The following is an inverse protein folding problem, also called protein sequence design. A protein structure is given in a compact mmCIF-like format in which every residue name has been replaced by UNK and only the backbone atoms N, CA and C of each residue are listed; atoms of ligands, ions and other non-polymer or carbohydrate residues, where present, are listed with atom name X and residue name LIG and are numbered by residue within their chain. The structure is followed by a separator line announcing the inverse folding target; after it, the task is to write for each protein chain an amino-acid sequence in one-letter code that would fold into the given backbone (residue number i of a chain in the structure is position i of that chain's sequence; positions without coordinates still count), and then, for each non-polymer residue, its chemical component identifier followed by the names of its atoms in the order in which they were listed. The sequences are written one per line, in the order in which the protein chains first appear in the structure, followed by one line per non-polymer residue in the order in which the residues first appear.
data_IF_754901768665
#
_entry.id   IF_754901768665
#
_cell.length_a   1.000
_cell.length_b   1.000
_cell.length_c   1.000
_cell.angle_alpha   90.00
_cell.angle_beta   90.00
_cell.angle_gamma   90.00
#
_symmetry.space_group_name_H-M   'P 1'
#
loop_
_entity.id
_entity.type
_entity.pdbx_description
1 polymer ?
#
# COMPACT_ATOMS: atom_id res chain seq x y z
N UNK A 1 24.22 -6.38 -0.07
CA UNK A 1 23.15 -5.59 1.49
C UNK A 1 22.51 -6.14 2.18
N UNK A 2 22.49 -5.78 3.13
CA UNK A 2 21.54 -6.58 4.03
C UNK A 2 20.08 -6.10 3.81
N UNK A 3 19.47 -7.46 3.72
CA UNK A 3 17.59 -7.04 3.21
C UNK A 3 16.41 -7.24 4.82
N UNK A 4 16.34 -6.05 5.45
CA UNK A 4 15.01 -6.68 6.22
C UNK A 4 14.04 -7.83 5.61
N UNK A 5 13.64 -8.20 6.97
CA UNK A 5 12.93 -10.02 6.40
C UNK A 5 11.60 -10.11 7.52
N UNK A 6 11.05 -10.42 7.68
CA UNK A 6 9.81 -10.86 8.58
C UNK A 6 10.07 -11.74 9.41
N UNK A 7 10.23 -12.27 11.03
CA UNK A 7 9.81 -13.10 11.97
C UNK A 7 9.16 -13.65 12.25
N UNK A 8 8.52 -14.28 11.85
CA UNK A 8 6.95 -14.97 11.90
C UNK A 8 7.04 -15.43 13.50
N UNK A 9 5.75 -15.91 14.44
CA UNK A 9 5.38 -16.35 15.95
C UNK A 9 6.08 -18.02 15.17
N UNK A 10 5.45 -18.21 14.20
CA UNK A 10 5.96 -19.93 13.78
C UNK A 10 7.28 -20.19 14.04
N UNK A 11 8.41 -19.39 13.96
CA UNK A 11 9.95 -19.62 14.05
C UNK A 11 10.23 -20.20 15.61
N UNK A 12 9.12 -19.30 16.53
CA UNK A 12 9.88 -19.41 17.87
C UNK A 12 9.28 -21.09 18.01
N UNK A 13 8.07 -21.24 17.57
CA UNK A 13 7.28 -22.84 17.67
C UNK A 13 7.85 -23.64 16.84
N UNK A 14 8.79 -23.64 16.06
CA UNK A 14 9.48 -24.90 15.49
C UNK A 14 9.86 -25.49 16.38
N UNK A 15 9.72 -27.14 16.52
CA UNK A 15 10.58 -28.06 17.45
C UNK A 15 11.65 -28.23 17.00
N UNK A 16 12.30 -29.05 15.77
CA UNK A 16 13.27 -28.99 14.87
C UNK A 16 14.50 -28.13 15.05
N UNK A 17 13.73 -27.07 15.11
CA UNK A 17 14.76 -25.56 15.11
C UNK A 17 14.71 -25.38 16.60
N UNK A 18 14.04 -25.60 17.97
CA UNK A 18 14.27 -25.82 19.09
C UNK A 18 15.74 -26.54 19.46
N UNK A 19 15.87 -27.68 19.01
CA UNK A 19 17.05 -28.54 18.98
C UNK A 19 18.13 -28.17 18.15
N UNK A 20 18.14 -27.04 17.86
CA UNK A 20 19.53 -26.70 17.48
C UNK A 20 19.95 -25.56 18.78
N UNK A 21 21.12 -25.33 18.17
CA UNK A 21 21.78 -24.34 19.70
C UNK A 21 21.15 -22.80 19.48
N UNK A 22 21.41 -21.79 20.22
CA UNK A 22 20.83 -20.70 20.52
C UNK A 22 21.09 -20.03 19.39
N UNK A 23 22.60 -19.85 19.14
CA UNK A 23 23.46 -19.23 18.19
C UNK A 23 23.15 -19.39 16.47
N UNK A 24 22.88 -21.02 16.11
CA UNK A 24 22.10 -21.71 15.19
C UNK A 24 20.83 -21.10 15.16
N UNK A 25 20.03 -20.87 15.97
CA UNK A 25 18.88 -20.47 15.51
C UNK A 25 19.00 -19.10 15.13
N UNK A 26 19.61 -17.88 16.02
CA UNK A 26 20.16 -16.75 15.87
C UNK A 26 20.50 -16.35 14.27
N UNK A 27 21.68 -17.40 13.79
CA UNK A 27 22.02 -17.64 12.58
C UNK A 27 20.80 -17.67 11.53
N UNK A 28 20.20 -19.02 11.72
CA UNK A 28 19.25 -18.58 10.86
C UNK A 28 18.39 -18.03 10.51
N UNK A 29 17.84 -17.13 11.29
CA UNK A 29 17.54 -16.07 10.73
C UNK A 29 17.86 -14.57 10.93
N UNK A 30 19.80 -14.89 11.07
CA UNK A 30 20.40 -13.43 9.94
C UNK A 30 20.59 -14.17 8.55
N UNK A 31 20.73 -15.16 8.11
CA UNK A 31 20.98 -16.05 6.83
C UNK A 31 19.68 -15.12 6.01
N UNK A 32 18.46 -15.07 6.80
CA UNK A 32 17.23 -14.46 5.44
C UNK A 32 17.18 -13.08 5.11
N UNK A 33 18.24 -12.29 5.97
CA UNK A 33 18.77 -10.84 5.52
C UNK A 33 20.09 -10.63 4.81
N UNK A 34 20.90 -12.11 4.57
CA UNK A 34 22.19 -11.89 3.69
C UNK A 34 21.47 -12.79 2.30
N UNK A 35 20.45 -13.38 2.61
CA UNK A 35 20.09 -14.26 1.22
C UNK A 35 19.10 -13.65 0.29
N UNK A 36 19.04 -13.42 -1.00
CA UNK A 36 18.85 -13.05 -2.04
C UNK A 36 17.23 -13.64 -1.94
N UNK A 37 16.43 -12.88 -2.99
CA UNK A 37 14.83 -13.34 -3.51
C UNK A 37 14.32 -14.55 -3.20
N UNK A 38 15.45 -15.55 -3.72
CA UNK A 38 14.70 -16.56 -3.85
C UNK A 38 15.53 -17.71 -2.45
N UNK A 39 15.93 -17.19 -1.57
CA UNK A 39 16.33 -17.68 -0.08
C UNK A 39 18.32 -18.06 -0.69
N UNK A 40 18.89 -17.80 -1.51
CA UNK A 40 20.53 -17.88 -1.94
C UNK A 40 20.98 -17.17 -1.51
N UNK A 41 22.80 -17.56 -0.64
CA UNK A 41 23.58 -16.98 -0.44
C UNK A 41 24.74 -17.53 -0.69
N UNK A 42 26.40 -16.75 -0.97
CA UNK A 42 27.38 -17.91 -0.72
C UNK A 42 27.49 -18.35 0.22
N UNK A 43 28.17 -19.45 0.19
CA UNK A 43 29.12 -20.33 1.65
C UNK A 43 29.88 -20.21 1.44
N UNK A 44 30.27 -18.84 2.61
CA UNK A 44 31.81 -18.62 3.01
C UNK A 44 31.51 -18.27 4.49
N UNK A 45 31.88 -19.22 5.39
CA UNK A 45 31.05 -19.37 7.04
C UNK A 45 32.25 -18.03 7.54
N UNK A 46 33.46 -17.59 6.98
CA UNK A 46 34.18 -16.42 7.86
C UNK A 46 33.59 -15.10 7.32
N UNK A 47 33.16 -14.49 5.82
CA UNK A 47 31.98 -13.92 5.89
C UNK A 47 30.94 -13.53 6.06
N UNK A 48 30.20 -14.73 6.70
CA UNK A 48 29.05 -14.96 7.22
C UNK A 48 29.38 -14.41 8.57
N UNK A 49 30.42 -14.85 8.91
CA UNK A 49 30.91 -14.39 10.60
C UNK A 49 30.82 -12.86 10.90
N UNK A 50 31.48 -12.32 9.71
CA UNK A 50 31.80 -10.87 9.42
C UNK A 50 30.42 -10.05 9.76
N UNK A 51 29.47 -10.45 9.30
CA UNK A 51 28.45 -10.27 8.57
C UNK A 51 27.24 -9.81 10.21
N UNK A 52 27.30 -11.51 10.32
CA UNK A 52 26.19 -11.60 11.38
C UNK A 52 26.59 -11.28 12.98
N UNK A 53 28.01 -11.95 12.79
CA UNK A 53 28.62 -11.68 14.41
C UNK A 53 29.62 -11.01 14.13
N UNK A 54 29.81 -10.17 14.19
CA UNK A 54 31.40 -8.94 13.96
C UNK A 54 31.74 -8.99 15.17
N UNK A 55 31.65 -8.85 16.49
CA UNK A 55 31.99 -9.01 17.86
C UNK A 55 31.63 -9.68 18.68
N UNK A 56 31.21 -10.83 18.13
CA UNK A 56 31.52 -12.23 18.88
C UNK A 56 32.15 -13.67 18.62
N UNK A 57 32.58 -14.17 19.76
CA UNK A 57 33.67 -15.41 19.08
C UNK A 57 33.02 -16.45 19.10
N UNK A 58 32.16 -16.65 18.02
CA UNK A 58 31.50 -17.41 17.59
C UNK A 58 31.97 -17.94 15.80
N UNK A 59 31.81 -19.16 16.10
CA UNK A 59 32.25 -20.30 15.01
C UNK A 59 30.78 -20.27 14.14
N UNK A 60 30.84 -19.77 12.74
CA UNK A 60 29.66 -20.13 12.10
C UNK A 60 29.72 -21.51 11.50
N UNK A 61 30.77 -22.27 11.03
CA UNK A 61 30.69 -23.27 10.72
C UNK A 61 29.80 -24.22 10.82
N UNK A 62 30.30 -24.87 12.30
CA UNK A 62 29.50 -25.80 13.25
C UNK A 62 28.01 -25.41 13.28
N UNK A 63 27.45 -23.86 13.48
CA UNK A 63 25.82 -23.80 13.40
C UNK A 63 25.72 -24.19 11.95
N UNK A 64 26.33 -23.64 10.57
CA UNK A 64 25.58 -24.07 9.61
C UNK A 64 25.93 -25.60 9.25
N UNK A 65 26.72 -26.17 9.82
CA UNK A 65 26.49 -27.80 10.03
C UNK A 65 24.82 -28.36 10.75
N UNK A 66 24.95 -27.27 12.25
CA UNK A 66 23.63 -27.66 12.70
C UNK A 66 22.27 -27.88 12.35
N UNK A 67 22.18 -26.59 10.95
CA UNK A 67 21.14 -26.17 10.45
C UNK A 67 20.85 -27.48 8.71
N UNK A 68 21.94 -27.71 8.81
CA UNK A 68 22.16 -28.65 7.64
C UNK A 68 21.49 -29.95 8.23
N UNK A 69 21.94 -30.47 9.52
CA UNK A 69 21.82 -31.49 9.96
C UNK A 69 20.04 -31.87 10.31
N UNK A 70 19.46 -30.59 10.65
CA UNK A 70 17.59 -30.28 10.79
C UNK A 70 16.81 -30.04 9.70
N UNK A 71 18.37 -29.88 8.02
CA UNK A 71 17.61 -29.54 7.13
C UNK A 71 16.94 -28.06 6.63
N UNK A 72 16.98 -27.43 7.32
CA UNK A 72 17.13 -25.74 7.67
C UNK A 72 17.20 -25.13 5.95
N UNK A 73 18.85 -25.75 5.88
CA UNK A 73 19.68 -25.06 4.74
C UNK A 73 19.91 -26.10 3.89
N UNK A 74 19.95 -26.14 2.49
CA UNK A 74 20.39 -26.84 1.90
C UNK A 74 22.20 -26.49 1.60
N UNK A 75 23.74 -27.18 1.59
CA UNK A 75 24.43 -26.80 0.78
C UNK A 75 24.71 -27.32 -0.82
N UNK A 76 25.26 -26.31 -1.59
CA UNK A 76 25.64 -27.03 -2.81
C UNK A 76 26.34 -25.95 -3.50
N UNK A 77 26.69 -26.61 -4.71
CA UNK A 77 28.28 -25.99 -4.84
C UNK A 77 27.81 -26.10 -6.88
N UNK A 78 27.76 -24.81 -7.29
CA UNK A 78 27.89 -24.53 -8.62
C UNK A 78 28.74 -23.92 -9.50
N UNK A 79 29.32 -24.28 -10.60
CA UNK A 79 30.45 -23.87 -11.38
C UNK A 79 31.95 -24.02 -10.46
N UNK A 80 32.03 -24.58 -9.26
CA UNK A 80 33.08 -24.39 -8.41
C UNK A 80 32.79 -23.50 -7.07
N UNK A 81 31.89 -22.91 -7.13
CA UNK A 81 31.36 -21.77 -5.93
C UNK A 81 30.64 -22.51 -5.24
N UNK A 82 31.02 -22.93 -3.58
CA UNK A 82 29.97 -23.20 -2.28
C UNK A 82 28.88 -22.25 -2.47
N UNK A 83 27.54 -22.48 -2.30
CA UNK A 83 26.43 -21.92 -1.86
C UNK A 83 25.53 -22.23 -1.27
N UNK A 84 24.60 -21.39 -0.39
CA UNK A 84 23.44 -21.92 0.78
C UNK A 84 22.54 -21.48 -0.02
N UNK A 85 21.08 -22.65 0.26
CA UNK A 85 19.89 -22.10 -0.36
C UNK A 85 19.13 -22.38 1.36
N UNK A 86 18.29 -21.88 1.63
CA UNK A 86 17.20 -21.65 2.54
C UNK A 86 16.24 -23.08 2.30
N UNK A 87 15.97 -23.51 2.86
CA UNK A 87 14.56 -24.88 2.87
C UNK A 87 13.26 -23.76 2.92
N UNK A 88 12.17 -23.64 2.08
CA UNK A 88 11.32 -23.39 1.99
C UNK A 88 10.87 -21.89 1.74
N UNK A 89 12.27 -21.06 1.95
CA UNK A 89 12.46 -19.17 2.00
C UNK A 89 11.23 -18.76 1.56
N UNK A 90 10.86 -18.83 0.33
CA UNK A 90 9.67 -18.62 -0.93
C UNK A 90 8.31 -18.62 -0.38
N UNK A 91 8.44 -19.66 0.51
CA UNK A 91 6.79 -20.04 1.37
C UNK A 91 6.89 -19.49 2.69
N UNK A 92 8.52 -18.53 3.82
CA UNK A 92 7.95 -18.11 4.58
C UNK A 92 8.39 -16.64 4.45
N UNK A 93 8.84 -16.02 3.41
CA UNK A 93 9.21 -14.55 3.22
C UNK A 93 8.59 -14.66 1.65
N UNK A 94 8.32 -13.13 2.05
CA UNK A 94 7.42 -12.42 1.22
C UNK A 94 8.32 -10.93 0.65
N UNK A 95 9.67 -11.26 0.01
CA UNK A 95 10.46 -10.29 -0.87
C UNK A 95 9.52 -9.51 -1.00
N UNK A 96 9.89 -7.78 -1.08
CA UNK A 96 9.46 -6.51 -1.60
C UNK A 96 9.44 -6.74 -3.29
N UNK A 97 8.20 -6.43 -3.96
CA UNK A 97 8.18 -6.45 -5.52
C UNK A 97 9.06 -5.51 -5.98
N UNK A 98 10.02 -4.57 -5.43
CA UNK A 98 11.12 -3.81 -6.56
C UNK A 98 12.32 -4.68 -5.78
N UNK A 99 12.45 -5.54 -5.10
CA UNK A 99 13.78 -6.21 -4.95
C UNK A 99 14.35 -6.38 -6.00
N UNK A 100 15.50 -6.79 -6.23
CA UNK A 100 16.37 -7.37 -7.23
C UNK A 100 16.03 -8.83 -7.57
N UNK A 101 16.02 -9.55 -8.59
CA UNK A 101 16.30 -10.95 -8.86
C UNK A 101 17.36 -11.20 -8.25
N UNK A 102 17.36 -12.83 -8.04
CA UNK A 102 18.72 -13.46 -7.47
C UNK A 102 19.72 -13.59 -8.86
N UNK A 103 20.66 -13.32 -8.26
CA UNK A 103 21.80 -13.96 -8.83
C UNK A 103 22.25 -15.13 -8.88
N UNK A 104 22.32 -15.79 -8.23
CA UNK A 104 22.61 -17.01 -7.41
C UNK A 104 22.34 -18.35 -8.11
N UNK A 105 22.50 -19.05 -8.43
CA UNK A 105 21.21 -20.00 -9.55
C UNK A 105 21.15 -20.92 -8.47
N UNK A 106 20.76 -21.95 -9.00
CA UNK A 106 20.37 -23.34 -7.90
C UNK A 106 20.79 -24.28 -8.39
N UNK A 107 20.95 -25.48 -7.81
CA UNK A 107 21.62 -26.55 -7.59
C UNK A 107 21.77 -27.33 -9.32
N UNK A 108 20.80 -27.26 -10.12
CA UNK A 108 20.76 -27.46 -11.56
C UNK A 108 21.22 -26.20 -12.57
N UNK A 109 21.63 -25.25 -11.99
CA UNK A 109 22.23 -23.96 -12.43
C UNK A 109 21.30 -23.11 -13.06
N UNK A 110 20.03 -22.87 -12.68
CA UNK A 110 18.79 -21.97 -12.94
C UNK A 110 18.88 -20.71 -12.27
N UNK A 111 18.66 -19.72 -12.80
CA UNK A 111 17.86 -18.20 -11.89
C UNK A 111 16.63 -18.25 -12.08
N UNK A 112 15.95 -17.87 -11.21
CA UNK A 112 14.34 -17.30 -10.99
C UNK A 112 14.42 -15.48 -11.34
N UNK A 113 13.43 -15.70 -12.76
CA UNK A 113 13.27 -14.23 -13.39
C UNK A 113 12.39 -13.79 -13.21
N UNK A 114 12.17 -12.70 -12.30
CA UNK A 114 10.42 -12.54 -11.86
C UNK A 114 9.96 -11.51 -13.37
N UNK A 115 8.73 -11.45 -13.82
CA UNK A 115 8.34 -10.44 -15.01
C UNK A 115 8.04 -9.05 -13.85
N UNK A 116 8.16 -8.35 -14.49
CA UNK A 116 8.14 -7.11 -13.84
C UNK A 116 7.08 -6.01 -14.92
N UNK A 117 6.48 -5.33 -14.23
CA UNK A 117 5.33 -4.22 -14.34
C UNK A 117 6.16 -2.87 -14.99
N UNK A 118 5.56 -2.18 -15.81
CA UNK A 118 6.21 -0.84 -15.79
C UNK A 118 6.55 0.07 -14.51
N UNK A 119 6.03 -0.13 -13.71
CA UNK A 119 6.20 0.43 -12.33
C UNK A 119 7.38 -0.30 -11.93
N UNK A 120 8.25 -1.51 -12.60
CA UNK A 120 9.06 -2.18 -11.45
C UNK A 120 8.90 -3.24 -10.66
N UNK A 121 7.77 -3.33 -10.23
CA UNK A 121 7.05 -4.01 -9.32
C UNK A 121 7.14 -5.59 -10.25
N UNK A 122 7.61 -6.74 -9.02
CA UNK A 122 7.27 -8.23 -9.34
C UNK A 122 5.94 -8.87 -9.52
N UNK A 123 5.64 -8.93 -10.66
CA UNK A 123 4.21 -9.52 -11.04
C UNK A 123 3.29 -10.64 -10.74
N UNK A 124 4.51 -11.43 -9.90
CA UNK A 124 3.98 -13.14 -9.36
C UNK A 124 4.30 -14.29 -10.29
N UNK A 125 4.63 -13.61 -11.87
CA UNK A 125 5.14 -14.62 -12.99
C UNK A 125 6.43 -14.67 -12.72
N UNK A 126 6.95 -15.58 -12.79
CA UNK A 126 8.55 -16.06 -13.15
C UNK A 126 8.80 -17.20 -14.08
N UNK A 127 10.00 -17.36 -14.89
CA UNK A 127 10.76 -18.55 -15.17
C UNK A 127 11.96 -18.26 -15.00
N UNK A 128 12.20 -19.75 -15.72
CA UNK A 128 13.78 -20.14 -14.99
C UNK A 128 14.83 -19.76 -16.40
N UNK A 129 15.67 -19.33 -16.18
CA UNK A 129 16.84 -19.26 -16.99
C UNK A 129 18.14 -19.75 -16.88
N UNK A 130 18.40 -20.42 -17.73
CA UNK A 130 19.60 -21.04 -17.43
C UNK A 130 20.90 -20.45 -17.72
N UNK A 131 21.81 -20.73 -16.70
CA UNK A 131 23.17 -20.33 -16.75
C UNK A 131 24.45 -20.94 -16.92
N UNK A 132 24.95 -20.28 -18.28
CA UNK A 132 26.32 -21.00 -18.84
C UNK A 132 27.40 -21.10 -17.73
N UNK A 133 27.26 -22.43 -17.22
CA UNK A 133 28.58 -22.50 -16.36
C UNK A 133 29.79 -22.87 -17.17
N UNK A 134 30.59 -21.83 -17.61
CA UNK A 134 31.85 -22.22 -18.34
C UNK A 134 32.93 -22.33 -17.03
N UNK A 135 33.00 -23.95 -17.11
CA UNK A 135 34.04 -24.40 -16.08
C UNK A 135 35.22 -24.23 -17.10
N UNK A 136 36.06 -23.36 -16.10
CA UNK A 136 37.62 -22.98 -17.08
C UNK A 136 38.77 -24.14 -15.90
N UNK A 137 39.04 -25.42 -16.95
CA UNK A 137 40.04 -26.09 -15.66
C UNK A 137 41.07 -25.02 -14.82
N UNK A 138 41.03 -25.49 -13.10
CA UNK A 138 41.76 -24.92 -12.56
C UNK A 138 43.33 -25.09 -13.28
N UNK A 139 43.87 -24.28 -13.77
CA UNK A 139 45.11 -24.02 -14.09
C UNK A 139 45.49 -22.61 -12.83
N UNK A 140 46.94 -23.38 -12.25
CA UNK A 140 47.46 -22.36 -11.16
C UNK A 140 47.65 -21.19 -11.55
N UNK A 141 47.52 -19.95 -10.42
CA UNK A 141 48.04 -18.70 -9.84
C UNK A 141 47.05 -17.72 -10.01
N UNK A 142 46.65 -17.03 -8.98
CA UNK A 142 47.19 -16.00 -8.40
C UNK A 142 46.19 -14.49 -9.07
N UNK A 143 45.60 -13.80 -8.01
CA UNK A 143 45.35 -12.24 -8.43
C UNK A 143 44.09 -12.17 -9.29
N UNK A 144 43.59 -11.21 -7.84
CA UNK A 144 42.77 -10.01 -8.30
C UNK A 144 41.39 -10.11 -9.41
N UNK A 145 40.38 -9.82 -9.24
CA UNK A 145 39.21 -8.68 -9.41
C UNK A 145 39.11 -8.56 -10.69
N UNK A 146 37.65 -9.12 -11.35
CA UNK A 146 37.15 -8.48 -12.30
C UNK A 146 35.80 -9.04 -12.61
N UNK A 147 34.62 -8.21 -12.94
CA UNK A 147 33.10 -8.64 -12.90
C UNK A 147 33.27 -9.30 -14.94
N UNK A 148 32.33 -10.58 -14.85
CA UNK A 148 31.85 -10.65 -16.21
C UNK A 148 30.49 -11.08 -16.68
N UNK A 149 29.93 -10.30 -17.77
CA UNK A 149 29.00 -10.31 -17.91
C UNK A 149 28.69 -11.54 -19.09
N UNK A 150 27.74 -12.70 -19.03
CA UNK A 150 27.81 -13.64 -20.32
C UNK A 150 26.85 -13.80 -21.02
N UNK A 151 27.15 -13.72 -22.36
CA UNK A 151 25.85 -14.08 -23.80
C UNK A 151 26.02 -15.44 -24.32
N UNK A 152 25.02 -16.15 -24.86
CA UNK A 152 24.78 -17.78 -24.47
C UNK A 152 25.66 -17.61 -26.36
N UNK A 153 25.91 -19.04 -26.17
CA UNK A 153 25.80 -20.11 -27.20
C UNK A 153 26.16 -21.47 -27.20
N UNK A 154 24.99 -21.73 -27.95
CA UNK A 154 24.70 -23.60 -28.58
C UNK A 154 25.40 -24.72 -27.65
N UNK A 155 24.26 -25.67 -27.18
CA UNK A 155 24.18 -26.68 -27.14
C UNK A 155 25.58 -27.87 -26.66
N UNK A 156 24.58 -29.15 -25.83
CA UNK A 156 25.36 -30.07 -24.53
C UNK A 156 25.88 -31.09 -24.69
N UNK A 157 26.39 -31.55 -24.38
CA UNK A 157 26.20 -33.15 -23.90
C UNK A 157 26.97 -33.47 -21.96
N UNK A 158 26.13 -34.29 -21.54
CA UNK A 158 26.65 -35.50 -20.38
C UNK A 158 26.63 -35.11 -18.86
N UNK A 159 25.55 -35.13 -18.09
CA UNK A 159 25.81 -36.31 -17.04
C UNK A 159 26.69 -36.03 -16.07
N UNK A 160 25.98 -35.73 -14.77
CA UNK A 160 26.11 -36.30 -13.32
C UNK A 160 25.58 -36.06 -12.07
N UNK A 161 24.80 -37.44 -11.71
CA UNK A 161 24.67 -38.02 -10.05
C UNK A 161 24.89 -37.43 -9.17
N UNK A 162 23.99 -36.89 -8.90
CA UNK A 162 22.95 -37.63 -7.89
C UNK A 162 23.27 -38.20 -6.40
N UNK A 163 23.00 -36.91 -5.14
CA UNK A 163 23.33 -37.22 -3.66
C UNK A 163 21.61 -37.11 -3.33
N UNK A 164 21.15 -38.27 -3.01
CA UNK A 164 20.04 -38.93 -2.51
C UNK A 164 19.51 -38.09 -1.44
N UNK A 165 18.77 -37.49 -1.27
CA UNK A 165 18.08 -36.52 0.16
C UNK A 165 17.29 -37.38 0.59
N UNK A 166 17.57 -38.09 1.66
CA UNK A 166 16.17 -38.28 2.64
C UNK A 166 14.99 -37.52 1.98
N UNK A 167 13.64 -37.84 1.59
CA UNK A 167 12.17 -37.47 1.41
C UNK A 167 11.56 -36.96 3.26
N UNK A 168 11.90 -35.59 3.39
CA UNK A 168 11.10 -34.83 4.50
C UNK A 168 10.03 -34.32 4.55
N UNK A 169 9.47 -35.46 5.38
CA UNK A 169 7.72 -34.80 5.94
C UNK A 169 7.65 -33.81 6.72
N UNK A 170 8.94 -33.25 7.63
CA UNK A 170 8.59 -32.65 8.95
C UNK A 170 9.04 -31.31 8.73
N UNK A 171 9.76 -30.50 7.89
CA UNK A 171 10.63 -29.35 8.01
C UNK A 171 9.74 -28.41 7.73
N UNK A 172 8.03 -28.16 8.13
CA UNK A 172 7.54 -27.11 8.32
C UNK A 172 7.43 -26.34 9.19
N UNK A 173 8.74 -25.49 9.03
CA UNK A 173 8.17 -24.10 9.34
C UNK A 173 6.50 -23.49 8.87
N UNK A 174 6.09 -23.64 10.51
CA UNK A 174 4.43 -23.62 10.24
C UNK A 174 3.93 -22.53 9.59
N UNK A 175 3.53 -22.93 8.48
CA UNK A 175 2.60 -21.75 8.25
C UNK A 175 1.43 -21.39 8.92
N UNK A 176 1.75 -20.58 9.68
CA UNK A 176 0.46 -19.99 10.72
C UNK A 176 -0.44 -19.89 9.63
N UNK A 177 -1.34 -20.59 9.79
CA UNK A 177 -3.05 -21.04 9.17
C UNK A 177 -4.02 -20.85 10.24
N UNK A 178 -3.79 -20.56 11.61
CA UNK A 178 -4.71 -20.52 12.77
C UNK A 178 -4.87 -18.59 13.40
N UNK A 179 -4.17 -18.06 12.88
CA UNK A 179 -4.77 -16.55 12.61
C UNK A 179 -5.70 -16.06 11.39
N UNK A 180 -6.89 -15.91 12.01
CA UNK A 180 -8.00 -15.17 11.14
C UNK A 180 -6.89 -14.14 10.72
N UNK A 181 -7.35 -13.82 8.90
CA UNK A 181 -6.36 -12.77 8.21
C UNK A 181 -4.99 -12.12 8.83
N UNK A 182 -3.73 -12.23 8.19
CA UNK A 182 -2.64 -11.43 7.67
C UNK A 182 -2.07 -12.04 6.17
N UNK A 183 -3.11 -11.51 5.57
CA UNK A 183 -2.87 -11.74 4.03
C UNK A 183 -1.33 -10.56 3.96
N UNK A 184 -0.32 -11.54 3.51
CA UNK A 184 1.24 -11.31 3.49
C UNK A 184 1.14 -10.60 2.25
N UNK A 185 0.47 -9.58 1.98
CA UNK A 185 1.52 -8.59 0.52
C UNK A 185 2.28 -8.25 1.15
N UNK A 186 3.03 -7.81 -0.25
CA UNK A 186 4.25 -7.13 -0.52
C UNK A 186 4.28 -5.98 0.69
N UNK A 187 4.52 -4.98 1.24
CA UNK A 187 3.83 -4.06 1.66
C UNK A 187 4.95 -3.02 0.58
N UNK A 188 4.75 -2.11 -0.14
CA UNK A 188 4.63 -0.77 -0.96
C UNK A 188 4.76 -0.08 0.24
N UNK A 189 5.10 1.40 0.77
CA UNK A 189 5.14 2.01 1.97
C UNK A 189 3.73 2.76 1.31
N UNK A 190 2.13 2.11 1.84
CA UNK A 190 1.49 3.06 2.15
C UNK A 190 1.33 2.82 3.57
N UNK A 191 1.00 3.86 4.33
CA UNK A 191 0.88 4.01 6.01
C UNK A 191 -0.10 3.34 6.32
N UNK A 192 -0.46 1.84 6.78
CA UNK A 192 -0.79 1.31 7.55
C UNK A 192 -0.57 1.83 8.97
N UNK A 193 -1.90 2.16 9.28
CA UNK A 193 -2.79 2.21 10.85
C UNK A 193 -2.41 1.31 12.04
N UNK A 194 -2.17 2.08 12.90
CA UNK A 194 -2.41 0.93 14.09
C UNK A 194 -3.74 1.20 15.04
N UNK A 195 -3.91 0.06 15.19
CA UNK A 195 -5.52 -0.13 16.07
C UNK A 195 -5.39 1.31 17.43
N UNK A 196 -6.51 1.71 17.76
CA UNK A 196 -7.28 2.08 19.01
C UNK A 196 -6.76 3.08 19.88
N UNK A 197 -6.73 3.97 19.42
CA UNK A 197 -7.17 5.41 20.19
C UNK A 197 -8.31 5.91 19.63
N UNK A 198 -8.86 6.03 20.59
CA UNK A 198 -10.49 7.34 20.44
C UNK A 198 -10.06 8.48 20.05
N UNK A 199 -9.08 8.81 19.14
CA UNK A 199 -9.20 10.38 18.27
C UNK A 199 -10.14 11.13 18.44
N UNK A 200 -10.53 11.56 18.90
CA UNK A 200 -11.26 13.48 18.70
C UNK A 200 -11.47 13.70 17.70
N UNK A 201 -12.33 13.11 16.09
CA UNK A 201 -12.12 13.69 15.08
C UNK A 201 -12.79 14.53 15.13
N UNK A 202 -12.34 15.96 14.74
CA UNK A 202 -13.06 17.23 14.71
C UNK A 202 -14.48 17.47 14.92
N UNK A 203 -15.09 17.98 15.95
CA UNK A 203 -16.76 17.71 15.71
C UNK A 203 -17.20 18.29 13.67
N UNK A 204 -16.23 19.60 13.76
CA UNK A 204 -16.86 20.07 12.63
C UNK A 204 -17.10 19.22 10.77
N UNK A 205 -15.73 18.21 11.36
CA UNK A 205 -15.58 16.92 10.02
C UNK A 205 -16.70 15.88 10.50
N UNK A 206 -17.04 15.25 11.81
CA UNK A 206 -18.14 14.69 11.83
C UNK A 206 -19.31 15.05 11.60
N UNK A 207 -19.51 15.92 11.73
CA UNK A 207 -21.36 17.22 11.01
C UNK A 207 -21.02 16.85 9.44
N UNK A 208 -20.07 17.14 9.21
CA UNK A 208 -19.49 17.03 7.49
C UNK A 208 -19.85 16.06 7.05
N UNK A 209 -19.28 14.95 7.77
CA UNK A 209 -19.18 13.19 6.71
C UNK A 209 -20.74 12.90 7.17
N UNK A 210 -21.44 13.21 7.91
CA UNK A 210 -22.90 12.82 8.42
C UNK A 210 -23.49 13.36 7.80
N UNK A 211 -23.69 14.57 7.28
CA UNK A 211 -24.85 15.00 5.83
C UNK A 211 -24.17 15.01 4.44
N UNK A 212 -22.69 14.47 4.38
CA UNK A 212 -22.44 14.21 2.86
C UNK A 212 -23.12 12.81 1.99
N UNK A 213 -24.00 12.62 0.82
CA UNK A 213 -24.76 12.13 0.57
C UNK A 213 -24.13 10.47 0.50
N UNK A 214 -22.62 10.77 -0.13
CA UNK A 214 -22.04 9.26 -0.56
C UNK A 214 -20.94 9.02 0.43
N UNK A 215 -21.01 8.11 1.79
CA UNK A 215 -20.07 7.99 2.63
C UNK A 215 -18.82 6.88 2.37
N UNK A 216 -18.20 7.40 1.56
CA UNK A 216 -17.42 6.22 1.23
C UNK A 216 -15.34 7.34 1.45
N UNK A 217 -14.62 6.33 1.41
CA UNK A 217 -13.43 6.99 2.32
C UNK A 217 -13.33 8.12 3.21
N UNK A 218 -13.85 7.46 4.24
CA UNK A 218 -13.73 8.43 5.65
C UNK A 218 -12.53 8.98 6.22
N UNK A 219 -11.58 8.36 6.55
CA UNK A 219 -9.95 8.73 6.32
C UNK A 219 -9.23 9.28 5.34
N UNK A 220 -9.58 9.34 3.94
CA UNK A 220 -9.29 10.51 3.29
C UNK A 220 -9.92 11.65 3.13
N UNK A 221 -11.28 11.54 3.71
CA UNK A 221 -11.62 13.03 3.76
C UNK A 221 -11.27 13.46 5.37
N UNK A 222 -11.11 13.09 6.30
CA UNK A 222 -10.40 13.16 7.80
C UNK A 222 -8.89 13.99 7.36
N UNK A 223 -8.25 13.48 6.51
CA UNK A 223 -7.23 14.03 6.06
C UNK A 223 -7.04 15.26 5.48
N UNK A 224 -8.16 15.07 4.44
CA UNK A 224 -8.35 16.65 3.55
C UNK A 224 -9.44 17.57 4.35
N UNK A 225 -9.62 17.34 5.55
CA UNK A 225 -9.85 17.89 6.44
C UNK A 225 -9.21 18.58 7.40
N UNK A 226 -8.96 17.74 7.62
CA UNK A 226 -7.53 18.08 8.78
C UNK A 226 -5.97 19.03 8.19
N UNK A 227 -5.85 18.83 6.96
CA UNK A 227 -4.80 20.15 6.01
C UNK A 227 -5.21 21.08 5.48
N UNK A 228 -7.16 21.13 5.87
CA UNK A 228 -7.69 22.27 5.44
C UNK A 228 -7.71 22.83 6.11
N UNK A 229 -7.62 22.87 7.44
CA UNK A 229 -7.82 23.00 9.29
C UNK A 229 -8.89 24.42 9.13
N UNK A 230 -9.99 24.14 8.69
CA UNK A 230 -11.00 25.33 8.96
C UNK A 230 -11.59 25.46 10.08
N UNK A 231 -11.45 27.17 9.88
CA UNK A 231 -11.91 27.62 11.00
C UNK A 231 -13.71 27.70 11.28
N UNK A 232 -14.13 28.36 12.02
CA UNK A 232 -15.66 28.34 12.35
C UNK A 232 -16.22 29.23 11.05
N UNK A 233 -16.12 29.96 10.50
CA UNK A 233 -16.08 30.77 9.42
C UNK A 233 -16.07 30.28 8.31
N UNK A 234 -15.20 29.02 8.06
CA UNK A 234 -14.95 28.32 6.60
C UNK A 234 -15.61 26.97 7.02
N UNK A 235 -15.68 26.51 8.02
CA UNK A 235 -16.88 25.39 8.43
C UNK A 235 -18.49 25.45 8.24
N UNK A 236 -18.81 26.80 8.56
CA UNK A 236 -20.21 26.95 8.43
C UNK A 236 -20.34 27.03 6.81
N UNK A 237 -19.19 28.25 6.49
CA UNK A 237 -19.63 27.69 4.65
C UNK A 237 -19.16 26.90 3.91
N UNK A 238 -18.89 25.71 4.35
CA UNK A 238 -18.79 24.38 3.81
C UNK A 238 -20.24 23.53 4.37
N UNK A 239 -20.02 23.36 5.33
CA UNK A 239 -21.78 23.40 5.57
C UNK A 239 -22.74 23.58 4.73
N UNK A 240 -22.99 25.06 5.06
CA UNK A 240 -23.78 25.73 4.01
C UNK A 240 -24.12 25.67 2.91
N UNK A 241 -22.71 24.86 2.20
CA UNK A 241 -22.35 25.17 0.66
C UNK A 241 -23.10 23.50 0.49
N UNK A 242 -22.93 22.39 1.69
CA UNK A 242 -23.05 21.78 1.10
C UNK A 242 -24.70 21.13 1.19
N UNK A 243 -25.35 22.02 2.10
CA UNK A 243 -26.64 21.84 2.35
C UNK A 243 -27.43 22.51 0.93
N UNK A 244 -27.21 24.05 0.49
CA UNK A 244 -27.66 24.00 -0.58
C UNK A 244 -27.10 23.35 -1.72
N UNK A 245 -25.91 22.66 -1.80
CA UNK A 245 -25.72 21.53 -3.25
C UNK A 245 -26.30 19.97 -2.93
N UNK A 246 -26.82 19.82 -2.00
CA UNK A 246 -27.92 18.47 -1.57
C UNK A 246 -28.66 17.86 -2.73
N UNK A 247 -29.56 18.51 -2.87
CA UNK A 247 -30.65 18.74 -3.95
C UNK A 247 -30.71 18.70 -5.04
N UNK A 248 -29.08 18.92 -5.60
CA UNK A 248 -28.43 19.05 -7.07
C UNK A 248 -27.32 17.17 -7.08
N UNK A 249 -26.96 17.36 -5.48
CA UNK A 249 -26.28 15.61 -5.39
C UNK A 249 -26.96 14.52 -5.59
N UNK A 250 -28.03 14.67 -5.09
CA UNK A 250 -29.27 13.81 -5.36
C UNK A 250 -29.55 13.69 -6.42
N UNK A 251 -29.69 14.31 -7.29
CA UNK A 251 -30.53 14.57 -8.56
C UNK A 251 -30.26 13.98 -9.61
N UNK A 252 -28.45 13.78 -9.75
CA UNK A 252 -28.07 13.78 -10.94
C UNK A 252 -27.73 12.49 -10.88
N UNK A 253 -28.33 11.93 -12.05
CA UNK A 253 -28.37 10.16 -12.45
C UNK A 253 -28.27 8.96 -11.73
N UNK A 254 -29.12 8.98 -10.60
CA UNK A 254 -29.29 8.16 -9.71
C UNK A 254 -27.68 7.64 -8.81
N UNK A 255 -27.19 8.74 -8.40
CA UNK A 255 -26.17 8.86 -8.03
C UNK A 255 -24.54 8.53 -8.16
N UNK A 256 -24.78 8.37 -10.02
CA UNK A 256 -23.30 7.42 -10.49
C UNK A 256 -22.64 8.70 -10.46
N UNK A 257 -22.53 10.11 -10.14
CA UNK A 257 -21.53 11.12 -10.23
C UNK A 257 -21.68 11.98 -8.60
N UNK A 258 -21.90 11.08 -7.56
CA UNK A 258 -21.62 11.90 -6.70
C UNK A 258 -19.84 12.25 -6.34
N UNK A 259 -19.52 12.96 -6.33
CA UNK A 259 -17.70 13.14 -5.44
C UNK A 259 -17.53 12.49 -4.67
N UNK A 260 -16.26 12.13 -4.17
CA UNK A 260 -16.22 11.72 -2.60
C UNK A 260 -16.18 12.51 -1.93
N UNK A 261 -16.26 12.81 -0.66
CA UNK A 261 -16.14 13.51 0.07
C UNK A 261 -14.95 14.68 0.76
N UNK A 262 -13.67 13.60 0.21
CA UNK A 262 -12.07 13.74 -0.10
C UNK A 262 -12.22 14.82 -0.96
N UNK A 263 -12.28 14.20 -2.28
CA UNK A 263 -12.78 15.23 -3.64
C UNK A 263 -12.95 16.21 -3.65
N UNK A 264 -14.62 16.49 -3.18
CA UNK A 264 -15.00 17.87 -2.55
C UNK A 264 -14.61 18.36 -1.49
N UNK A 265 -14.11 18.10 -1.17
CA UNK A 265 -13.14 18.67 0.06
C UNK A 265 -11.60 19.72 -0.84
N UNK A 266 -11.08 18.98 -1.02
CA UNK A 266 -9.88 19.10 -1.83
C UNK A 266 -10.14 19.87 -3.18
N UNK A 267 -10.96 20.25 -3.38
CA UNK A 267 -11.36 20.68 -5.01
C UNK A 267 -11.98 21.86 -4.66
N UNK A 268 -12.08 22.41 -2.97
CA UNK A 268 -12.35 23.71 -2.91
C UNK A 268 -14.33 23.88 -3.35
N UNK A 269 -14.39 22.78 -3.66
CA UNK A 269 -16.57 23.17 -3.90
C UNK A 269 -17.17 23.82 -3.51
N UNK A 270 -17.24 24.24 -2.03
CA UNK A 270 -17.71 25.05 -1.18
C UNK A 270 -18.15 26.29 -2.09
N UNK A 271 -17.12 26.55 -3.16
CA UNK A 271 -17.19 27.92 -3.82
C UNK A 271 -17.65 27.39 -5.15
N UNK A 272 -18.29 26.02 -5.74
CA UNK A 272 -18.34 26.07 -7.10
C UNK A 272 -19.83 27.09 -7.13
N UNK A 273 -20.24 27.76 -7.98
CA UNK A 273 -21.23 28.27 -8.21
C UNK A 273 -22.46 27.57 -9.10
N UNK A 274 -23.95 26.66 -8.21
CA UNK A 274 -24.48 25.95 -8.48
C UNK A 274 -25.70 26.20 -9.77
N UNK A 275 -25.07 25.17 -11.11
CA UNK A 275 -26.04 25.38 -12.37
C UNK A 275 -27.42 25.39 -11.32
N UNK A 276 -28.26 27.16 -11.53
CA UNK A 276 -29.47 26.76 -11.09
C UNK A 276 -29.56 28.15 -10.51
N UNK A 277 -28.28 29.05 -9.62
CA UNK A 277 -28.57 29.55 -8.41
C UNK A 277 -29.37 30.84 -9.35
N UNK A 278 -30.33 30.99 -9.22
CA UNK A 278 -31.22 32.42 -9.51
C UNK A 278 -30.57 33.26 -8.54
N UNK A 279 -29.98 34.44 -8.81
CA UNK A 279 -29.40 35.07 -8.17
C UNK A 279 -30.25 35.74 -6.99
N UNK A 280 -29.80 35.40 -5.41
CA UNK A 280 -30.55 35.96 -4.57
C UNK A 280 -31.53 37.23 -4.87
N UNK A 281 -32.68 36.94 -4.98
CA UNK A 281 -33.15 38.38 -4.80
C UNK A 281 -33.14 39.66 -4.37
N UNK A 282 -33.04 40.84 -5.03
CA UNK A 282 -32.16 41.68 -4.53
C UNK A 282 -33.03 42.46 -3.28
N UNK A 283 -32.03 42.27 -1.86
CA UNK A 283 -32.51 42.62 -0.33
C UNK A 283 -32.65 44.35 -0.60
N UNK A 284 -33.52 44.71 -0.52
CA UNK A 284 -33.57 46.62 -0.18
C UNK A 284 -32.98 47.16 1.35
N UNK A 285 -32.50 47.91 0.79
CA UNK A 285 -31.90 48.76 1.96
C UNK A 285 -32.03 48.73 3.32
N UNK A 286 -33.41 47.41 3.81
CA UNK A 286 -33.85 47.78 5.13
C UNK A 286 -33.58 45.88 5.41
N UNK A 287 -33.21 45.18 4.27
CA UNK A 287 -32.50 43.73 4.43
C UNK A 287 -34.19 43.33 4.15
N UNK A 288 -34.87 43.55 3.53
CA UNK A 288 -36.28 43.20 3.17
C UNK A 288 -36.39 42.47 2.03
N UNK A 289 -36.68 41.38 1.58
CA UNK A 289 -36.74 40.11 0.68
C UNK A 289 -37.99 41.07 -0.28
N UNK A 290 -38.01 41.02 -1.94
CA UNK A 290 -39.00 41.62 -2.58
C UNK A 290 -40.24 41.57 -2.37
N UNK A 291 -40.63 40.41 -2.11
CA UNK A 291 -41.97 40.48 -1.94
C UNK A 291 -43.10 41.20 -0.40
N UNK A 292 -41.89 40.80 0.36
CA UNK A 292 -42.17 41.66 1.87
C UNK A 292 -42.16 43.35 1.46
N UNK A 293 -40.98 43.58 0.68
CA UNK A 293 -41.14 45.53 0.13
C UNK A 293 -42.88 45.89 -0.70
N UNK A 294 -43.05 44.68 -1.16
CA UNK A 294 -44.38 44.81 -1.96
C UNK A 294 -45.55 44.86 -0.66
N UNK A 295 -45.41 44.04 0.57
CA UNK A 295 -46.60 44.45 1.24
C UNK A 295 -46.96 42.71 1.33
N UNK A 296 -46.91 41.85 1.30
CA UNK A 296 -47.56 40.80 0.93
C UNK A 296 -46.44 39.62 2.04
N UNK A 297 -46.71 38.98 2.53
CA UNK A 297 -46.79 37.84 3.86
C UNK A 297 -45.89 36.24 3.31
N UNK A 298 -46.32 35.95 1.81
CA UNK A 298 -45.25 35.11 1.26
C UNK A 298 -45.16 35.36 -0.25
N UNK A 299 -43.91 34.45 -0.63
CA UNK A 299 -43.70 34.51 -2.26
C UNK A 299 -44.52 34.35 -3.11
N UNK A 300 -46.03 33.35 -2.55
CA UNK A 300 -46.86 32.85 -3.20
C UNK A 300 -47.93 33.40 -3.49
N UNK A 301 -48.23 34.11 -1.77
CA UNK A 301 -49.38 35.23 -2.30
C UNK A 301 -49.26 36.54 -3.06
N UNK A 302 -47.91 37.02 -3.42
CA UNK A 302 -47.12 37.60 -4.42
C UNK A 302 -47.23 37.00 -5.27
N UNK A 303 -47.03 35.95 -6.03
CA UNK A 303 -46.91 35.69 -7.38
C UNK A 303 -48.70 35.16 -7.35
N UNK A 304 -49.31 34.32 -6.67
CA UNK A 304 -50.82 34.89 -7.36
C UNK A 304 -51.41 36.46 -7.57
N UNK A 305 -51.12 37.26 -6.86
CA UNK A 305 -51.34 38.40 -7.16
C UNK A 305 -50.39 39.10 -8.75
N UNK A 306 -49.55 38.43 -9.31
CA UNK A 306 -48.53 38.47 -10.40
C UNK A 306 -47.73 39.56 -9.73
N UNK A 307 -46.89 39.60 -8.57
CA UNK A 307 -46.14 40.19 -8.22
C UNK A 307 -44.60 39.45 -8.12
N UNK A 308 -43.34 39.77 -8.72
CA UNK A 308 -42.41 38.78 -9.34
C UNK A 308 -41.21 40.50 -8.91
N UNK A 309 -40.15 39.71 -8.46
CA UNK A 309 -38.53 40.24 -8.73
C UNK A 309 -38.12 41.29 -9.52
N UNK A 310 -38.69 41.60 -10.88
CA UNK A 310 -38.67 42.74 -11.77
C UNK A 310 -40.04 43.65 -11.48
N UNK A 311 -40.95 43.74 -10.94
CA UNK A 311 -42.05 44.22 -11.29
C UNK A 311 -42.32 44.57 -9.22
N UNK A 312 -42.25 44.47 -8.55
CA UNK A 312 -42.42 44.25 -6.72
C UNK A 312 -42.93 45.59 -6.40
N UNK A 313 -41.77 46.70 -7.23
CA UNK A 313 -41.90 48.49 -6.90
C UNK A 313 -42.89 48.96 -7.21
N UNK A 314 -43.98 48.75 -7.94
CA UNK A 314 -45.24 48.55 -8.39
C UNK A 314 -46.34 48.61 -7.71
N UNK A 315 -45.41 47.32 -6.38
CA UNK A 315 -46.97 47.49 -5.46
C UNK A 315 -46.45 47.54 -3.94
N UNK A 316 -47.53 48.31 -3.35
CA UNK A 316 -47.17 48.62 -2.27
C UNK A 316 -48.91 48.25 -0.84
N UNK A 317 -48.41 47.69 0.41
CA UNK A 317 -49.56 47.55 0.82
C UNK A 317 -49.84 45.83 0.17
N UNK A 318 -49.33 45.68 -0.38
CA UNK A 318 -49.93 44.10 -1.37
C UNK A 318 -50.90 44.42 -1.91
N UNK A 319 -51.12 45.67 -2.80
CA UNK A 319 -51.51 46.04 -3.59
C UNK A 319 -50.51 46.66 -4.95
N UNK A 320 -51.05 46.83 -5.81
CA UNK A 320 -50.70 47.68 -7.65
C UNK A 320 -50.90 49.03 -7.25
N UNK A 321 -49.85 49.92 -7.49
CA UNK A 321 -49.85 51.20 -7.03
C UNK A 321 -50.61 51.75 -7.93
N UNK A 322 -50.89 51.52 -9.03
CA UNK A 322 -52.25 52.05 -10.36
C UNK A 322 -53.52 51.69 -10.07
N UNK A 323 -53.92 51.33 -9.03
CA UNK A 323 -55.19 50.98 -8.29
C UNK A 323 -55.64 51.94 -7.38
N UNK A 324 -54.57 52.32 -6.91
CA UNK A 324 -54.59 53.46 -5.45
C UNK A 324 -54.59 54.96 -5.88
N UNK A 325 -54.59 54.89 -7.00
CA UNK A 325 -54.90 56.92 -7.66
C UNK A 325 -56.27 56.29 -8.22
N UNK A 326 -57.48 56.16 -7.98
CA UNK A 326 -58.68 56.81 -8.42
C UNK A 326 -59.54 56.46 -6.80
#
# INVERSE_FOLDING_TARGET
MARARNIKPGFFKNEDLAECSAFARLCFAGLWTLADREGRLEDRAKKIKGELFPFDSIEVEPLLQELVRWGFIKRYQWAGVRYIQIAAFVKHQVPHGTEKDGQIPDEEGFLTVHERGKNGYATGASHRASCAATVLPASAEGGEDSALTVKPHGSPDAENSGLTVKEQVHNTLIPDSLIPDSSNTPHTPQGGQRPSAEEEEPGGFVVFYAAYPRKKGRKAALKAWLKLAPDDVLQAKILGALAAQRPHLDKRENGRFIPHPSTWLNEGRWDDELPGAKAAAPLDASGSVWWQAAGFDSVDHAANERCHVGNFREYRDARRISEVTA
#
